data_IF_307089673700
#
_entry.id   IF_307089673700
#
_cell.length_a   1.000
_cell.length_b   1.000
_cell.length_c   1.000
_cell.angle_alpha   90.00
_cell.angle_beta   90.00
_cell.angle_gamma   90.00
#
_symmetry.space_group_name_H-M   'P 1'
#
loop_
_entity.id
_entity.type
_entity.pdbx_description
1 polymer ?
#
# COMPACT_ATOMS: atom_id res chain seq x y z
N UNK A 1 -18.72 -8.62 -25.52
CA UNK A 1 -18.40 -10.06 -25.19
C UNK A 1 -17.26 -9.78 -24.89
N UNK A 2 -16.73 -9.86 -23.65
CA UNK A 2 -15.18 -9.66 -22.98
C UNK A 2 -14.25 -11.02 -23.19
N UNK A 3 -13.68 -10.58 -24.04
CA UNK A 3 -12.58 -11.71 -24.34
C UNK A 3 -12.20 -12.74 -22.77
N UNK A 4 -12.21 -14.17 -22.73
CA UNK A 4 -12.02 -14.54 -21.21
C UNK A 4 -10.21 -14.31 -21.02
N UNK A 5 -9.73 -13.48 -20.31
CA UNK A 5 -8.85 -13.41 -19.86
C UNK A 5 -7.72 -14.50 -19.11
N UNK A 6 -7.41 -14.91 -19.38
CA UNK A 6 -6.71 -15.60 -18.15
C UNK A 6 -5.27 -15.62 -17.96
N UNK A 7 -5.17 -15.56 -16.44
CA UNK A 7 -3.51 -15.09 -16.03
C UNK A 7 -2.44 -15.87 -17.26
N UNK A 8 -2.54 -17.03 -17.74
CA UNK A 8 -1.36 -17.07 -19.06
C UNK A 8 -1.28 -16.61 -20.01
N UNK A 9 -1.81 -14.90 -20.06
CA UNK A 9 -1.45 -14.33 -21.00
C UNK A 9 -0.69 -13.64 -20.42
N UNK A 10 -0.44 -13.22 -19.61
CA UNK A 10 0.44 -12.37 -18.58
C UNK A 10 2.09 -12.89 -18.55
N UNK A 11 2.54 -11.75 -18.73
CA UNK A 11 4.45 -11.86 -18.97
C UNK A 11 4.61 -13.30 -17.89
N UNK A 12 5.66 -13.65 -18.48
CA UNK A 12 5.98 -14.91 -17.31
C UNK A 12 6.71 -14.69 -16.05
N UNK A 13 6.93 -13.38 -15.47
CA UNK A 13 7.72 -12.87 -14.89
C UNK A 13 6.31 -12.20 -13.71
N UNK A 14 5.28 -12.01 -14.16
CA UNK A 14 4.44 -11.54 -13.24
C UNK A 14 3.38 -12.75 -13.22
N UNK A 15 3.63 -14.06 -13.58
CA UNK A 15 2.87 -15.41 -13.23
C UNK A 15 2.98 -15.76 -11.83
N UNK A 16 1.92 -15.94 -11.11
CA UNK A 16 2.13 -16.66 -9.56
C UNK A 16 3.20 -18.62 -9.93
N UNK A 17 4.29 -18.30 -9.37
CA UNK A 17 4.98 -20.01 -9.48
C UNK A 17 3.88 -21.18 -9.02
N UNK A 18 3.70 -21.54 -9.94
CA UNK A 18 3.21 -22.78 -9.60
C UNK A 18 3.20 -23.95 -8.07
N UNK A 19 4.86 -23.81 -7.95
CA UNK A 19 5.43 -24.65 -6.75
C UNK A 19 5.23 -24.28 -5.53
N UNK A 20 4.86 -22.44 -5.57
CA UNK A 20 4.57 -22.05 -4.44
C UNK A 20 2.95 -22.04 -4.01
N UNK A 21 1.89 -22.64 -5.43
CA UNK A 21 0.69 -22.67 -4.97
C UNK A 21 0.82 -23.85 -4.34
N UNK A 22 0.96 -25.13 -5.22
CA UNK A 22 1.34 -26.25 -4.89
C UNK A 22 1.67 -26.71 -2.83
N UNK A 23 2.38 -25.60 -2.53
CA UNK A 23 2.68 -25.84 -0.97
C UNK A 23 1.38 -25.66 -0.20
N UNK A 24 -0.09 -24.83 -0.58
CA UNK A 24 -0.89 -24.89 0.50
C UNK A 24 -1.76 -26.30 0.02
N UNK A 25 -1.97 -26.56 1.65
CA UNK A 25 -2.53 -27.66 1.65
C UNK A 25 -3.95 -27.75 2.34
N UNK A 26 -4.39 -26.56 2.41
CA UNK A 26 -5.70 -26.42 2.49
C UNK A 26 -6.51 -26.64 3.59
N UNK A 27 -5.12 -26.77 4.81
CA UNK A 27 -5.13 -27.03 6.35
C UNK A 27 -6.34 -25.46 7.22
N UNK A 28 -6.22 -24.30 6.78
CA UNK A 28 -7.35 -23.76 7.04
C UNK A 28 -6.59 -22.53 8.67
N UNK A 29 -5.29 -22.87 8.72
CA UNK A 29 -4.79 -21.98 9.94
C UNK A 29 -4.73 -20.47 9.40
N UNK A 30 -4.60 -20.11 8.17
CA UNK A 30 -4.57 -19.08 7.96
C UNK A 30 -5.61 -18.22 7.83
N UNK A 31 -7.08 -18.72 8.18
CA UNK A 31 -7.89 -18.05 8.27
C UNK A 31 -8.44 -17.36 9.21
N UNK A 32 -8.17 -17.32 10.77
CA UNK A 32 -8.23 -16.34 12.14
C UNK A 32 -7.04 -15.57 11.91
N UNK A 33 -5.70 -15.21 11.42
CA UNK A 33 -5.02 -15.03 10.99
C UNK A 33 -5.39 -13.46 10.14
N UNK A 34 -6.49 -13.82 8.86
CA UNK A 34 -6.27 -12.44 8.16
C UNK A 34 -7.67 -12.02 8.60
N UNK A 35 -6.91 -10.61 8.40
CA UNK A 35 -8.50 -9.40 8.97
C UNK A 35 -9.36 -9.27 8.19
N UNK A 36 -9.28 -9.60 6.60
CA UNK A 36 -10.64 -9.47 5.38
C UNK A 36 -11.69 -10.28 5.83
N UNK A 37 -10.54 -11.67 6.11
CA UNK A 37 -11.45 -12.88 6.36
C UNK A 37 -12.42 -13.13 7.94
N UNK A 38 -11.78 -12.14 8.90
CA UNK A 38 -12.59 -12.27 9.84
C UNK A 38 -13.64 -11.09 10.02
N UNK A 39 -13.72 -9.91 9.04
CA UNK A 39 -14.61 -8.42 8.68
C UNK A 39 -15.76 -9.38 8.02
N UNK A 40 -15.08 -10.09 6.85
CA UNK A 40 -16.24 -10.65 5.61
C UNK A 40 -16.83 -11.83 5.54
N UNK A 41 -16.29 -12.89 6.76
CA UNK A 41 -16.65 -14.20 6.71
C UNK A 41 -16.96 -14.81 5.98
N UNK A 42 -16.48 -14.60 4.73
CA UNK A 42 -16.60 -15.50 2.98
C UNK A 42 -15.04 -15.82 2.58
N UNK A 43 -14.89 -16.97 2.61
CA UNK A 43 -13.30 -17.96 2.55
C UNK A 43 -12.97 -17.49 1.22
N UNK A 44 -13.82 -16.92 0.53
CA UNK A 44 -13.29 -16.30 -0.95
C UNK A 44 -12.30 -15.02 -0.35
N UNK A 45 -12.49 -14.87 0.71
CA UNK A 45 -11.52 -13.61 1.06
C UNK A 45 -10.43 -13.89 2.37
N UNK A 46 -10.13 -15.32 2.16
CA UNK A 46 -9.25 -15.82 3.13
C UNK A 46 -8.04 -15.81 2.38
N UNK A 47 -6.97 -16.25 2.93
CA UNK A 47 -4.97 -16.55 1.96
C UNK A 47 -5.48 -17.57 1.51
N UNK A 48 -6.09 -18.89 2.01
CA UNK A 48 -6.69 -20.11 1.40
C UNK A 48 -7.15 -20.00 0.44
N UNK A 49 -8.44 -19.43 0.22
CA UNK A 49 -9.55 -19.04 -0.58
C UNK A 49 -9.15 -18.02 -2.06
N UNK A 50 -7.80 -17.06 -1.30
CA UNK A 50 -7.38 -16.58 -2.58
C UNK A 50 -6.24 -17.37 -3.09
N UNK A 51 -5.66 -18.40 -2.45
CA UNK A 51 -4.63 -19.38 -3.02
C UNK A 51 -5.47 -20.28 -3.94
N UNK A 52 -6.66 -20.99 -3.80
CA UNK A 52 -7.52 -21.20 -4.37
C UNK A 52 -7.84 -20.78 -5.96
N UNK A 53 -8.41 -19.58 -6.01
CA UNK A 53 -9.00 -18.81 -7.07
C UNK A 53 -7.70 -18.50 -7.79
N UNK A 54 -6.52 -18.29 -7.15
CA UNK A 54 -5.37 -18.11 -8.18
C UNK A 54 -4.88 -19.40 -8.80
N UNK A 55 -4.87 -20.53 -7.98
CA UNK A 55 -4.69 -21.79 -8.61
C UNK A 55 -5.44 -21.85 -9.89
N UNK A 56 -6.72 -21.90 -9.50
CA UNK A 56 -7.80 -21.76 -10.65
C UNK A 56 -7.54 -21.09 -12.21
N UNK A 57 -7.06 -19.99 -11.73
CA UNK A 57 -7.00 -18.65 -12.98
C UNK A 57 -6.15 -19.33 -13.95
N UNK A 58 -4.75 -19.33 -12.70
CA UNK A 58 -3.42 -19.86 -13.55
C UNK A 58 -3.44 -21.22 -14.06
N UNK A 59 -4.38 -21.92 -13.61
CA UNK A 59 -4.55 -23.41 -14.22
C UNK A 59 -5.51 -23.28 -15.95
N UNK A 60 -6.17 -22.13 -16.14
CA UNK A 60 -6.59 -21.90 -17.28
C UNK A 60 -8.20 -21.41 -17.08
N UNK A 61 -8.68 -21.19 -15.89
CA UNK A 61 -10.07 -20.60 -15.40
C UNK A 61 -9.86 -19.13 -16.15
N UNK A 62 -11.04 -18.69 -16.38
CA UNK A 62 -11.21 -17.32 -17.04
C UNK A 62 -11.25 -16.39 -15.71
N UNK A 63 -10.47 -15.30 -16.11
CA UNK A 63 -10.48 -14.11 -15.03
C UNK A 63 -12.18 -13.62 -14.90
N UNK A 64 -12.68 -13.37 -13.34
CA UNK A 64 -13.68 -12.58 -13.41
C UNK A 64 -13.76 -11.51 -12.52
N UNK A 65 -14.75 -10.32 -12.84
CA UNK A 65 -14.76 -9.53 -12.12
C UNK A 65 -14.76 -9.65 -10.32
N UNK A 66 -15.46 -10.94 -9.72
CA UNK A 66 -15.32 -11.46 -8.79
C UNK A 66 -14.10 -12.12 -8.07
N UNK A 67 -12.67 -12.64 -8.88
CA UNK A 67 -11.84 -12.75 -8.77
C UNK A 67 -10.81 -11.49 -8.68
N UNK A 68 -11.00 -10.46 -9.00
CA UNK A 68 -10.36 -9.13 -8.71
C UNK A 68 -10.83 -8.85 -7.56
N UNK A 69 -12.02 -8.91 -7.29
CA UNK A 69 -12.28 -8.40 -5.84
C UNK A 69 -11.56 -9.34 -4.66
N UNK A 70 -12.23 -10.13 -4.85
CA UNK A 70 -11.67 -10.84 -3.55
C UNK A 70 -10.19 -10.87 -3.47
N UNK A 71 -9.14 -10.67 -5.00
CA UNK A 71 -7.90 -10.37 -4.26
C UNK A 71 -7.38 -8.57 -4.36
N UNK A 72 -8.42 -7.76 -4.42
CA UNK A 72 -8.01 -6.38 -4.18
C UNK A 72 -8.60 -6.39 -2.96
N UNK A 73 -9.04 -6.78 -1.93
CA UNK A 73 -9.63 -6.68 -0.61
C UNK A 73 -8.54 -7.01 0.22
N UNK A 74 -7.22 -7.99 -0.69
CA UNK A 74 -6.58 -8.36 0.56
C UNK A 74 -5.57 -6.82 0.73
N UNK A 75 -5.43 -6.88 2.00
CA UNK A 75 -3.99 -6.23 2.40
C UNK A 75 -2.54 -6.20 2.79
N UNK A 76 -2.37 -7.33 1.92
CA UNK A 76 -0.76 -7.41 1.56
C UNK A 76 -0.30 -7.47 3.13
N UNK A 77 -1.02 -7.87 4.50
CA UNK A 77 -0.23 -8.11 5.58
C UNK A 77 0.53 -8.66 6.21
N UNK A 78 0.48 -9.85 5.29
CA UNK A 78 1.51 -11.36 5.22
C UNK A 78 1.49 -11.67 6.63
N UNK A 79 0.39 -11.40 7.54
CA UNK A 79 0.32 -12.42 8.91
C UNK A 79 -0.07 -13.68 8.82
N UNK A 80 -0.76 -13.91 7.53
CA UNK A 80 -0.84 -15.31 6.98
C UNK A 80 0.28 -16.52 7.27
N UNK A 81 1.60 -15.94 6.35
CA UNK A 81 2.51 -16.51 5.82
C UNK A 81 2.95 -17.21 7.24
N UNK A 82 3.64 -16.32 8.60
CA UNK A 82 3.47 -16.34 10.08
C UNK A 82 2.97 -17.41 10.36
N UNK A 83 1.94 -17.61 10.66
CA UNK A 83 0.39 -18.96 10.49
C UNK A 83 0.30 -19.96 9.49
N UNK A 84 1.41 -19.99 8.46
CA UNK A 84 1.00 -21.23 7.70
C UNK A 84 2.63 -22.51 8.18
N UNK A 85 2.13 -23.09 8.43
CA UNK A 85 2.84 -24.56 8.80
C UNK A 85 3.83 -24.85 8.00
N UNK A 86 2.99 -24.51 6.60
CA UNK A 86 3.21 -25.00 5.21
C UNK A 86 4.35 -24.44 4.35
N UNK A 87 4.90 -22.90 5.25
CA UNK A 87 5.84 -21.90 4.41
C UNK A 87 5.32 -21.63 3.44
N UNK A 88 4.20 -21.60 2.88
CA UNK A 88 3.54 -20.97 1.50
C UNK A 88 3.86 -18.80 1.97
N UNK A 89 4.70 -18.54 1.02
CA UNK A 89 4.84 -17.21 0.58
C UNK A 89 4.34 -16.55 0.14
N UNK A 90 2.89 -16.46 1.08
CA UNK A 90 1.67 -15.75 0.13
C UNK A 90 1.93 -14.20 -0.58
N UNK A 91 2.67 -13.66 0.29
CA UNK A 91 2.93 -12.11 0.09
C UNK A 91 3.31 -12.33 -1.66
N UNK A 92 4.03 -13.06 -1.93
CA UNK A 92 4.64 -13.16 -3.67
C UNK A 92 4.04 -13.90 -4.26
N UNK A 93 3.43 -14.65 -4.00
CA UNK A 93 1.58 -15.29 -4.65
C UNK A 93 0.54 -13.71 -4.65
N UNK A 94 0.45 -13.13 -4.26
CA UNK A 94 -0.45 -12.06 -4.04
C UNK A 94 -0.23 -10.90 -5.03
N UNK A 95 1.18 -10.48 -5.16
CA UNK A 95 1.78 -9.57 -5.87
C UNK A 95 1.95 -9.79 -7.00
N UNK A 96 1.91 -10.98 -7.09
CA UNK A 96 2.03 -11.70 -8.68
C UNK A 96 0.87 -11.71 -9.35
N UNK A 97 0.09 -12.28 -8.56
CA UNK A 97 -1.31 -12.39 -9.42
C UNK A 97 -1.98 -11.11 -9.65
N UNK A 98 -1.57 -9.93 -8.43
CA UNK A 98 -2.20 -8.66 -8.83
C UNK A 98 -1.38 -7.88 -10.06
N UNK A 99 -0.34 -8.08 -10.46
CA UNK A 99 0.75 -8.03 -11.49
C UNK A 99 0.30 -8.22 -12.81
N UNK A 100 -0.38 -9.81 -12.91
CA UNK A 100 -0.74 -10.71 -14.06
C UNK A 100 -2.21 -9.99 -14.02
N UNK A 101 -2.87 -9.77 -13.37
CA UNK A 101 -4.48 -9.28 -13.80
C UNK A 101 -4.29 -8.05 -13.86
N UNK A 102 -3.28 -6.91 -13.67
CA UNK A 102 -2.83 -5.17 -14.02
C UNK A 102 -2.38 -5.34 -15.12
N UNK A 103 -1.45 -6.02 -15.66
CA UNK A 103 -0.93 -6.01 -17.28
C UNK A 103 -2.18 -6.08 -18.19
N UNK A 104 -2.67 -7.10 -17.89
CA UNK A 104 -4.31 -7.51 -19.11
C UNK A 104 -5.11 -5.94 -18.60
N UNK A 105 -5.01 -5.54 -18.01
CA UNK A 105 -5.80 -3.84 -18.18
C UNK A 105 -5.12 -3.11 -19.17
N UNK A 106 -6.29 -2.58 -19.84
CA UNK A 106 -6.32 -1.58 -20.65
C UNK A 106 -6.99 -0.22 -19.88
N UNK A 107 -6.12 0.25 -19.12
CA UNK A 107 -6.72 1.77 -18.21
C UNK A 107 -6.89 2.43 -19.36
N UNK A 108 -7.81 3.40 -19.20
CA UNK A 108 -8.27 4.35 -20.13
C UNK A 108 -7.41 6.10 -20.27
N UNK A 109 -7.64 6.84 -20.25
CA UNK A 109 -6.71 7.40 -21.02
C UNK A 109 -6.62 8.62 -19.69
N UNK A 110 -7.71 8.95 -18.49
CA UNK A 110 -7.69 9.12 -17.77
C UNK A 110 -6.46 8.46 -16.39
N UNK A 111 -6.89 7.53 -16.61
CA UNK A 111 -6.06 6.47 -15.26
C UNK A 111 -4.98 6.19 -15.19
N UNK A 112 -4.27 6.68 -17.11
CA UNK A 112 -2.75 6.54 -17.17
C UNK A 112 -2.71 8.10 -16.85
N UNK A 113 -2.94 9.01 -17.30
CA UNK A 113 -2.47 10.83 -17.15
C UNK A 113 -2.19 10.61 -15.43
N UNK A 114 -3.54 10.26 -14.61
CA UNK A 114 -3.56 10.56 -13.27
C UNK A 114 -2.28 9.66 -12.57
N UNK A 115 -2.25 8.70 -13.13
CA UNK A 115 -1.46 7.53 -12.53
C UNK A 115 0.15 8.08 -12.74
N UNK A 116 0.34 8.76 -14.12
CA UNK A 116 1.61 9.46 -14.01
C UNK A 116 2.22 10.41 -13.49
N UNK A 117 1.10 11.03 -13.31
CA UNK A 117 0.82 12.56 -12.77
C UNK A 117 1.17 12.19 -11.10
N UNK A 118 0.83 11.28 -10.63
CA UNK A 118 0.66 11.37 -9.07
C UNK A 118 1.95 10.16 -9.02
N UNK A 119 2.62 9.16 -9.74
CA UNK A 119 3.77 8.31 -8.88
C UNK A 119 4.83 9.09 -10.02
N UNK A 120 5.10 9.92 -10.69
CA UNK A 120 6.58 10.17 -11.93
C UNK A 120 6.15 11.42 -10.96
N UNK A 121 5.57 12.10 -11.14
CA UNK A 121 5.55 14.06 -10.65
C UNK A 121 5.53 14.18 -9.52
N UNK A 122 4.00 14.00 -9.08
CA UNK A 122 4.01 14.06 -7.42
C UNK A 122 4.65 13.80 -6.60
N UNK A 123 4.85 12.13 -6.21
CA UNK A 123 5.34 11.57 -5.66
C UNK A 123 7.07 11.14 -5.48
N UNK A 124 7.39 11.53 -6.50
CA UNK A 124 8.77 11.75 -7.17
C UNK A 124 9.32 13.27 -6.89
N UNK A 125 8.79 13.90 -6.69
CA UNK A 125 8.69 15.36 -6.12
C UNK A 125 8.48 16.06 -4.47
N UNK A 126 9.56 16.64 -4.20
CA UNK A 126 9.82 16.94 -2.66
C UNK A 126 9.19 18.29 -2.84
N UNK A 127 8.89 19.08 -3.85
CA UNK A 127 8.71 20.28 -3.60
C UNK A 127 7.18 20.29 -4.11
N UNK A 128 6.63 19.31 -4.91
CA UNK A 128 5.42 18.67 -5.10
C UNK A 128 4.54 18.49 -3.98
N UNK A 129 5.41 17.77 -3.38
CA UNK A 129 4.46 17.07 -1.81
C UNK A 129 4.46 17.66 -0.99
N UNK A 130 5.51 18.97 -0.80
CA UNK A 130 5.13 19.96 0.07
C UNK A 130 4.03 20.94 -0.26
N UNK A 131 3.80 20.77 -1.82
CA UNK A 131 2.58 22.34 -2.13
C UNK A 131 1.24 21.40 -1.47
N UNK A 132 1.23 19.97 -2.18
CA UNK A 132 0.27 19.14 -1.92
C UNK A 132 -0.17 19.06 -0.30
N UNK A 133 0.80 19.38 0.79
CA UNK A 133 0.64 18.91 1.64
C UNK A 133 0.22 20.33 2.49
N UNK A 134 0.93 21.81 1.75
CA UNK A 134 0.32 23.11 2.83
C UNK A 134 -0.98 22.86 2.10
N UNK A 135 -1.85 22.81 0.38
CA UNK A 135 -3.20 22.71 0.10
C UNK A 135 -3.59 22.29 1.34
N UNK A 136 -3.37 20.35 1.47
CA UNK A 136 -4.25 19.48 2.94
C UNK A 136 -4.31 20.21 4.03
N UNK A 137 -3.22 21.02 4.41
CA UNK A 137 -3.38 21.85 5.73
C UNK A 137 -4.68 22.45 6.00
N UNK A 138 -4.32 23.63 4.57
CA UNK A 138 -5.26 24.76 4.59
C UNK A 138 -6.81 24.32 4.35
N UNK A 139 -6.59 23.43 3.56
CA UNK A 139 -8.62 22.41 3.49
C UNK A 139 -9.00 21.79 4.88
N UNK A 140 -8.32 21.45 6.00
CA UNK A 140 -8.42 21.41 7.26
C UNK A 140 -8.71 22.24 7.74
N UNK A 141 -7.63 23.49 8.00
CA UNK A 141 -7.59 24.28 9.26
C UNK A 141 -8.03 25.35 8.73
N UNK A 142 -9.32 25.27 7.25
CA UNK A 142 -10.21 26.50 7.10
C UNK A 142 -11.74 25.43 7.08
N UNK A 143 -11.48 24.76 7.89
CA UNK A 143 -12.92 23.64 8.03
C UNK A 143 -13.60 23.44 7.36
N UNK A 144 -12.79 23.71 5.75
CA UNK A 144 -13.71 23.81 4.43
C UNK A 144 -13.75 21.97 4.31
N UNK A 145 -12.66 21.38 4.87
CA UNK A 145 -12.85 19.66 4.91
C UNK A 145 -14.93 19.39 5.38
N UNK A 146 -14.52 20.03 7.04
CA UNK A 146 -16.23 19.92 7.58
C UNK A 146 -16.91 19.74 6.72
N UNK A 147 -16.91 21.17 5.88
CA UNK A 147 -18.12 21.55 4.89
C UNK A 147 -18.50 20.72 4.07
N UNK A 148 -17.22 20.27 3.13
CA UNK A 148 -17.52 19.52 1.88
C UNK A 148 -18.05 17.92 2.60
N UNK A 149 -18.03 17.44 3.78
CA UNK A 149 -18.38 15.91 4.38
C UNK A 149 -19.45 16.47 4.87
N UNK A 150 -19.74 17.39 5.51
CA UNK A 150 -21.36 17.90 5.45
C UNK A 150 -22.22 17.84 4.92
N UNK A 151 -21.93 18.79 4.13
CA UNK A 151 -22.67 19.04 2.78
C UNK A 151 -23.16 17.95 1.97
N UNK A 152 -22.27 16.57 1.96
CA UNK A 152 -22.56 15.53 1.11
C UNK A 152 -22.18 15.67 -0.14
N UNK A 153 -21.59 17.00 -0.51
CA UNK A 153 -21.55 17.46 -1.94
C UNK A 153 -20.21 16.42 -3.35
N UNK A 154 -19.63 15.59 -2.26
CA UNK A 154 -18.92 15.05 -2.97
C UNK A 154 -19.67 13.35 -3.15
N UNK A 155 -20.55 13.17 -2.30
CA UNK A 155 -20.91 11.95 -2.72
C UNK A 155 -21.55 11.44 -3.88
N UNK A 156 -22.09 11.77 -4.71
CA UNK A 156 -22.18 11.79 -6.54
C UNK A 156 -20.54 11.18 -7.13
N UNK A 157 -19.77 12.10 -6.52
CA UNK A 157 -18.62 11.57 -7.15
C UNK A 157 -17.83 10.09 -6.62
N UNK A 158 -18.25 9.49 -6.09
CA UNK A 158 -18.08 7.75 -6.10
C UNK A 158 -16.68 8.04 -5.00
N UNK A 159 -15.77 7.65 -5.93
CA UNK A 159 -14.27 7.39 -5.48
C UNK A 159 -13.50 8.53 -5.28
N UNK A 160 -13.98 9.74 -5.58
CA UNK A 160 -13.51 11.12 -5.01
C UNK A 160 -14.03 11.59 -3.52
N UNK A 161 -15.00 10.59 -3.34
CA UNK A 161 -15.54 10.81 -1.80
C UNK A 161 -14.76 10.26 -1.03
N UNK A 162 -14.31 9.05 -1.38
CA UNK A 162 -14.13 7.88 -0.46
C UNK A 162 -12.24 8.32 -0.09
N UNK A 163 -12.16 8.98 -1.28
CA UNK A 163 -10.68 9.38 -1.38
C UNK A 163 -10.14 10.49 -0.36
N UNK A 164 -11.42 11.60 -0.68
CA UNK A 164 -11.26 12.41 0.28
C UNK A 164 -11.48 12.36 1.69
N UNK A 165 -12.17 11.27 2.04
CA UNK A 165 -12.13 11.02 3.17
C UNK A 165 -11.18 9.56 4.25
N UNK A 166 -10.20 9.35 3.28
CA UNK A 166 -9.07 8.90 3.68
C UNK A 166 -8.04 9.81 3.47
N UNK A 167 -8.35 10.98 3.30
CA UNK A 167 -7.16 11.85 3.05
C UNK A 167 -6.12 11.52 4.33
N UNK A 168 -5.46 12.04 4.21
CA UNK A 168 -4.20 12.05 5.51
C UNK A 168 -4.74 13.29 5.90
N UNK A 169 -3.66 14.11 7.53
CA UNK A 169 -3.35 14.87 8.02
C UNK A 169 -2.25 15.33 7.44
N UNK A 170 -2.11 16.69 7.30
CA UNK A 170 -1.01 17.36 6.49
C UNK A 170 -0.28 17.73 8.19
N UNK A 171 1.10 17.54 8.59
CA UNK A 171 1.82 17.82 9.84
C UNK A 171 2.38 18.75 9.58
N UNK A 172 2.35 20.02 10.04
CA UNK A 172 3.46 21.18 9.92
C UNK A 172 4.17 21.66 10.97
N UNK A 173 5.77 21.39 11.21
CA UNK A 173 6.09 21.86 9.94
C UNK A 173 6.65 20.44 9.46
N UNK A 174 6.65 20.33 8.15
CA UNK A 174 7.19 19.19 7.31
C UNK A 174 8.63 18.49 7.41
N UNK A 175 8.73 17.57 7.50
CA UNK A 175 10.05 16.70 8.54
C UNK A 175 10.94 16.71 6.60
N UNK A 176 10.59 17.29 5.94
CA UNK A 176 11.95 17.48 4.93
C UNK A 176 12.32 18.05 4.73
N UNK A 177 12.80 19.29 5.97
CA UNK A 177 13.41 20.21 6.22
C UNK A 177 14.93 19.40 7.22
N UNK A 178 14.75 18.06 7.56
CA UNK A 178 15.36 17.19 8.39
C UNK A 178 16.28 16.40 6.64
N UNK A 179 15.91 16.56 5.71
CA UNK A 179 16.62 15.48 4.67
C UNK A 179 17.88 15.89 4.38
N UNK A 180 19.03 15.30 4.20
CA UNK A 180 20.46 15.22 3.92
C UNK A 180 21.20 15.86 5.39
N UNK A 181 20.60 15.81 6.09
CA UNK A 181 20.90 15.96 8.09
C UNK A 181 21.43 15.10 8.47
N UNK A 182 22.53 15.12 9.36
CA UNK A 182 23.28 14.53 10.23
C UNK A 182 22.90 14.52 11.41
N UNK A 183 21.69 14.19 12.06
CA UNK A 183 21.65 13.91 14.12
C UNK A 183 22.49 13.30 15.09
N UNK A 184 23.71 14.22 15.68
CA UNK A 184 24.52 13.42 16.72
C UNK A 184 23.52 12.79 17.65
N UNK A 185 24.19 11.22 18.28
CA UNK A 185 23.86 10.70 19.54
C UNK A 185 23.80 11.57 20.42
N UNK A 186 23.05 11.31 21.40
CA UNK A 186 22.70 11.88 22.67
C UNK A 186 23.90 11.45 23.61
N UNK A 187 24.40 11.63 24.28
CA UNK A 187 25.92 11.34 25.05
C UNK A 187 26.99 10.09 24.51
N UNK A 188 27.06 8.93 24.56
CA UNK A 188 27.80 8.11 24.19
C UNK A 188 27.60 7.47 22.48
N UNK A 189 28.44 7.81 21.65
CA UNK A 189 28.02 7.20 20.25
C UNK A 189 28.03 5.76 20.34
N UNK A 190 27.22 5.00 19.79
CA UNK A 190 26.74 3.68 20.22
C UNK A 190 26.59 3.07 18.53
N UNK A 191 26.16 3.82 17.75
CA UNK A 191 25.67 3.38 16.31
C UNK A 191 25.46 4.68 15.67
N UNK A 192 25.47 3.94 13.97
CA UNK A 192 25.40 4.98 13.27
C UNK A 192 23.87 4.68 12.36
N UNK A 193 23.08 5.19 12.16
CA UNK A 193 22.05 4.51 11.78
C UNK A 193 21.43 5.52 10.64
N UNK A 194 21.16 5.04 9.30
CA UNK A 194 20.41 5.44 8.28
C UNK A 194 18.85 5.71 8.66
N UNK A 195 18.15 7.13 8.29
CA UNK A 195 16.91 7.46 8.82
C UNK A 195 15.93 7.27 7.10
N UNK A 196 15.44 6.41 6.76
CA UNK A 196 14.02 6.67 5.65
C UNK A 196 13.05 7.70 5.94
N UNK A 197 13.04 8.77 5.95
CA UNK A 197 11.93 9.31 5.96
C UNK A 197 10.99 9.18 5.20
N UNK A 198 10.41 8.89 4.13
CA UNK A 198 9.24 8.53 3.48
C UNK A 198 9.10 9.47 2.48
N UNK A 199 8.14 9.36 1.66
CA UNK A 199 8.32 10.33 0.81
C UNK A 199 6.56 11.01 1.14
N UNK A 200 5.34 10.33 1.07
CA UNK A 200 4.61 10.67 1.86
C UNK A 200 4.54 10.91 3.68
N UNK A 201 5.28 10.13 4.38
CA UNK A 201 5.39 9.97 5.84
C UNK A 201 6.18 11.45 6.43
N UNK A 202 6.76 12.76 5.70
CA UNK A 202 7.83 13.84 5.59
C UNK A 202 6.68 14.69 5.42
N UNK A 203 5.32 14.49 5.35
CA UNK A 203 3.99 15.43 5.06
C UNK A 203 3.08 14.55 6.10
N UNK A 204 2.75 13.42 6.38
CA UNK A 204 1.63 13.48 7.16
C UNK A 204 1.84 12.74 8.35
N UNK A 205 3.29 12.37 8.85
CA UNK A 205 3.81 11.82 9.76
C UNK A 205 5.32 12.33 10.11
N UNK A 206 5.30 13.39 9.91
CA UNK A 206 6.36 14.67 10.31
C UNK A 206 6.45 14.38 11.54
N UNK A 207 5.71 14.67 12.89
CA UNK A 207 6.00 14.56 14.22
C UNK A 207 6.31 12.82 14.96
N UNK A 208 6.04 12.03 13.95
CA UNK A 208 6.12 10.87 14.24
C UNK A 208 7.73 10.59 13.68
N UNK A 209 8.30 10.98 12.80
CA UNK A 209 10.03 11.41 12.27
C UNK A 209 10.47 11.45 13.36
N UNK A 210 9.80 12.80 13.38
CA UNK A 210 10.65 13.47 14.47
C UNK A 210 10.71 12.94 15.96
N UNK A 211 9.94 12.33 16.48
CA UNK A 211 9.74 11.49 17.45
C UNK A 211 10.96 10.19 17.47
N UNK A 212 10.67 9.45 16.36
CA UNK A 212 11.86 8.40 15.80
C UNK A 212 13.01 8.99 15.96
N UNK A 213 13.65 9.67 15.39
CA UNK A 213 15.29 10.50 15.52
C UNK A 213 15.52 11.03 17.18
N UNK A 214 14.49 11.91 17.92
CA UNK A 214 15.02 11.84 19.15
C UNK A 214 14.61 10.46 19.85
N UNK A 215 14.20 9.53 19.49
CA UNK A 215 14.74 8.36 20.52
C UNK A 215 15.22 7.91 20.30
N UNK A 216 15.84 7.52 18.54
CA UNK A 216 17.17 7.10 18.29
C UNK A 216 18.03 7.16 18.76
N UNK A 217 18.28 9.04 18.96
CA UNK A 217 19.33 9.92 19.57
C UNK A 217 19.60 9.52 21.20
N UNK A 218 18.68 9.56 22.10
CA UNK A 218 18.69 9.24 23.25
C UNK A 218 19.38 7.42 23.19
N UNK A 219 19.04 6.98 22.24
CA UNK A 219 19.30 5.76 22.43
C UNK A 219 21.11 5.65 21.87
N UNK A 220 21.84 6.06 21.56
CA UNK A 220 23.08 6.44 21.69
C UNK A 220 23.38 6.07 19.83
N UNK A 221 22.48 6.62 18.97
CA UNK A 221 22.48 6.52 17.81
C UNK A 221 22.79 8.09 17.21
N UNK A 222 23.54 8.27 16.29
CA UNK A 222 23.95 8.72 14.98
C UNK A 222 23.36 8.70 13.98
N UNK A 223 22.29 9.62 13.70
CA UNK A 223 20.68 9.32 12.95
C UNK A 223 21.64 10.44 11.50
N UNK A 224 21.77 9.84 10.36
CA UNK A 224 21.65 10.09 9.26
C UNK A 224 21.09 10.30 8.47
N UNK A 225 19.80 11.13 7.68
CA UNK A 225 18.58 11.40 7.19
C UNK A 225 19.50 11.50 5.64
N UNK A 226 19.20 10.49 4.91
CA UNK A 226 20.23 10.35 3.05
C UNK A 226 19.22 11.34 2.64
N UNK A 227 20.02 12.26 2.06
CA UNK A 227 19.34 13.05 0.73
C UNK A 227 19.10 12.43 -0.74
N UNK A 228 19.74 11.44 -1.33
CA UNK A 228 19.14 10.10 -1.99
C UNK A 228 19.77 8.78 -1.66
#
# INVERSE_FOLDING_TARGET
MAASSSLRSAAVHDRPDQADLDKCVHCGLCLNVCPTYRVLGLEMDSPRGRIYQINQIANGEALTASHVQHLDLCLACRACETACPSGVPYGRIIESARAAIQAQERPGIWKRLTRKLIFEHLLSSPVGLQLAGACLYLYRATGLQSIVRYSGILKPFGRLSDLEALSPTAEVPFFYRAIGKTFPASGEQRYHVAFLAGCIANVAFARLNEATVRVLQENGCQVTIPAD
#
